data_IF_313683131890
#
_entry.id   IF_313683131890
#
_cell.length_a   1.000
_cell.length_b   1.000
_cell.length_c   1.000
_cell.angle_alpha   90.00
_cell.angle_beta   90.00
_cell.angle_gamma   90.00
#
_symmetry.space_group_name_H-M   'P 1'
#
loop_
_entity.id
_entity.type
_entity.pdbx_description
1 polymer ?
#
# COMPACT_ATOMS: atom_id res chain seq x y z
N UNK A 1 48.68 28.98 29.17
CA UNK A 1 47.85 28.72 29.59
C UNK A 1 46.52 27.91 29.12
N UNK A 2 45.97 26.80 28.83
CA UNK A 2 45.24 26.31 27.91
C UNK A 2 43.45 26.03 28.03
N UNK A 3 43.59 26.88 27.18
CA UNK A 3 41.87 27.41 27.51
C UNK A 3 41.37 25.50 26.98
N UNK A 4 40.45 24.85 27.01
CA UNK A 4 40.08 24.02 27.12
C UNK A 4 38.57 24.38 26.43
N UNK A 5 38.32 24.50 25.39
CA UNK A 5 36.88 24.58 24.78
C UNK A 5 36.12 23.10 24.73
N UNK A 6 35.03 22.58 25.41
CA UNK A 6 34.62 21.28 25.06
C UNK A 6 33.31 21.82 24.31
N UNK A 7 33.91 21.40 22.62
CA UNK A 7 32.97 20.63 21.56
C UNK A 7 31.90 20.72 22.08
N UNK A 8 31.01 20.78 22.04
CA UNK A 8 29.28 20.26 22.33
C UNK A 8 29.08 19.47 20.47
N UNK A 9 29.44 18.05 20.65
CA UNK A 9 28.94 17.36 19.97
C UNK A 9 27.40 17.13 20.05
N UNK A 10 26.93 17.88 19.32
CA UNK A 10 25.18 17.37 18.92
C UNK A 10 25.24 16.02 18.37
N UNK A 11 25.64 14.77 18.80
CA UNK A 11 25.40 13.82 17.91
C UNK A 11 23.93 13.61 17.51
N UNK A 12 23.27 13.66 16.63
CA UNK A 12 21.90 13.88 15.64
C UNK A 12 22.26 12.54 15.45
N UNK A 13 21.67 12.04 16.16
CA UNK A 13 21.21 10.60 15.43
C UNK A 13 21.05 10.54 14.58
N UNK A 14 21.28 10.34 13.45
CA UNK A 14 20.52 9.60 12.27
C UNK A 14 20.05 8.28 12.74
N UNK A 15 18.86 8.09 13.04
CA UNK A 15 18.00 7.03 12.95
C UNK A 15 17.05 7.20 11.99
N UNK A 16 17.72 7.04 10.71
CA UNK A 16 17.09 7.01 9.33
C UNK A 16 17.01 5.92 9.42
N UNK A 17 16.38 4.90 9.27
CA UNK A 17 15.64 3.65 9.13
C UNK A 17 14.77 3.70 7.72
N UNK A 18 15.48 3.32 6.71
CA UNK A 18 15.18 3.80 5.30
C UNK A 18 13.47 4.10 5.37
N UNK A 19 12.96 5.24 4.99
CA UNK A 19 12.16 5.39 4.49
C UNK A 19 11.39 5.02 3.20
N UNK A 20 10.23 4.19 3.30
CA UNK A 20 9.90 3.51 1.62
C UNK A 20 9.89 4.21 0.62
N UNK A 21 10.48 4.35 -0.27
CA UNK A 21 10.54 5.06 -1.62
C UNK A 21 9.74 4.44 -2.63
N UNK A 22 8.47 5.32 -3.10
CA UNK A 22 7.89 4.24 -4.13
C UNK A 22 8.20 4.12 -5.48
N UNK A 23 8.02 3.20 -6.24
CA UNK A 23 8.72 2.88 -7.38
C UNK A 23 7.81 3.25 -8.31
N UNK A 24 8.25 3.39 -9.71
CA UNK A 24 7.50 4.15 -11.07
C UNK A 24 6.55 2.97 -11.00
N UNK A 25 7.00 1.86 -10.52
CA UNK A 25 5.12 0.24 -10.86
C UNK A 25 4.95 0.29 -9.73
N UNK A 26 5.03 1.28 -8.58
CA UNK A 26 3.47 1.37 -7.49
C UNK A 26 2.78 1.79 -8.06
N UNK A 27 1.01 1.91 -7.66
CA UNK A 27 0.14 2.70 -8.00
C UNK A 27 0.47 3.52 -6.30
N UNK A 28 0.46 4.80 -6.34
CA UNK A 28 0.45 5.61 -5.08
C UNK A 28 -0.71 6.49 -5.08
N UNK A 29 -1.27 6.16 -4.28
CA UNK A 29 -2.44 6.80 -3.29
C UNK A 29 -2.04 8.10 -2.22
N UNK A 30 -1.82 9.39 -2.81
CA UNK A 30 -1.76 10.29 -1.78
C UNK A 30 -2.99 10.98 -1.58
N UNK A 31 -3.66 10.77 -0.61
CA UNK A 31 -5.27 11.06 -0.22
C UNK A 31 -6.15 11.35 -1.73
N UNK A 32 -6.46 10.60 -2.34
CA UNK A 32 -7.00 10.58 -3.71
C UNK A 32 -6.03 11.01 -4.56
N UNK A 33 -5.13 11.48 -4.54
CA UNK A 33 -4.16 11.71 -5.94
C UNK A 33 -3.46 10.65 -6.15
N UNK A 34 -3.71 9.87 -7.22
CA UNK A 34 -3.19 8.99 -7.99
C UNK A 34 -2.26 8.81 -9.34
N UNK A 35 -1.12 8.30 -8.72
CA UNK A 35 0.52 7.58 -9.91
C UNK A 35 -0.15 6.35 -10.35
N UNK A 36 -0.08 6.19 -11.39
CA UNK A 36 -0.04 4.67 -11.97
C UNK A 36 -1.33 3.76 -12.21
N UNK A 37 -2.31 5.09 -11.91
CA UNK A 37 -3.57 4.11 -11.17
C UNK A 37 -3.87 2.81 -12.38
N UNK A 38 -3.55 3.44 -13.94
CA UNK A 38 -3.93 2.02 -14.81
C UNK A 38 -2.81 0.95 -14.52
N UNK A 39 -1.92 0.86 -13.74
CA UNK A 39 -1.43 -1.22 -13.34
C UNK A 39 -2.83 -1.43 -11.95
N UNK A 40 -3.21 -1.11 -11.43
CA UNK A 40 -4.27 -1.58 -10.74
C UNK A 40 -5.65 -2.16 -11.23
N UNK A 41 -5.78 -1.19 -12.88
CA UNK A 41 -6.86 -1.45 -13.81
C UNK A 41 -6.12 -3.07 -14.63
N UNK A 42 -5.06 -2.99 -15.06
CA UNK A 42 -4.18 -3.74 -16.14
C UNK A 42 -4.45 -5.25 -14.96
N UNK A 43 -3.88 -4.63 -13.45
CA UNK A 43 -3.92 -6.32 -13.20
C UNK A 43 -5.40 -6.85 -13.00
N UNK A 44 -6.68 -5.81 -12.38
CA UNK A 44 -8.30 -6.47 -12.51
C UNK A 44 -8.33 -7.38 -13.82
N UNK A 45 -7.92 -6.72 -14.98
CA UNK A 45 -7.83 -6.86 -16.17
C UNK A 45 -7.29 -8.40 -16.19
N UNK A 46 -6.38 -8.83 -15.99
CA UNK A 46 -5.52 -9.68 -15.87
C UNK A 46 -5.87 -10.58 -14.94
N UNK A 47 -6.40 -10.57 -13.56
CA UNK A 47 -7.08 -11.44 -13.04
C UNK A 47 -8.86 -11.74 -13.43
N UNK A 48 -9.33 -11.25 -14.54
CA UNK A 48 -10.17 -11.40 -14.91
C UNK A 48 -10.03 -12.35 -16.50
N UNK A 49 -8.85 -12.35 -16.98
CA UNK A 49 -8.58 -12.90 -18.16
C UNK A 49 -8.15 -14.65 -17.56
N UNK A 50 -7.62 -14.68 -16.44
CA UNK A 50 -6.99 -15.98 -15.47
C UNK A 50 -5.36 -15.72 -16.27
N UNK A 51 -4.55 -14.81 -15.84
CA UNK A 51 -3.04 -14.26 -16.39
C UNK A 51 -2.37 -13.67 -14.88
N UNK A 52 -1.27 -14.56 -14.76
CA UNK A 52 -0.72 -14.25 -13.76
C UNK A 52 -0.23 -13.17 -13.47
N UNK A 53 -0.69 -12.19 -12.49
CA UNK A 53 0.15 -10.62 -12.67
C UNK A 53 -0.19 -10.66 -11.05
N UNK A 54 0.79 -9.18 -11.23
CA UNK A 54 0.92 -8.76 -9.36
C UNK A 54 1.10 -6.49 -9.60
N UNK A 55 0.53 -6.85 -8.37
CA UNK A 55 0.84 -5.26 -8.46
C UNK A 55 0.90 -4.80 -6.42
N UNK A 56 1.64 -3.48 -6.84
CA UNK A 56 1.77 -2.66 -5.29
C UNK A 56 0.54 -1.77 -5.27
N UNK A 57 0.56 -1.42 -4.52
CA UNK A 57 -0.52 -0.38 -3.76
C UNK A 57 -0.07 0.39 -3.01
N UNK A 58 0.00 1.71 -2.65
CA UNK A 58 0.99 2.34 -1.55
C UNK A 58 -0.30 3.00 -1.36
N UNK A 59 -0.92 3.14 -0.18
CA UNK A 59 -1.67 4.69 0.40
C UNK A 59 -1.19 5.35 1.24
N UNK A 60 -0.72 6.52 1.64
CA UNK A 60 -0.57 7.25 2.41
C UNK A 60 -1.21 7.06 3.72
N UNK A 61 -1.07 7.49 4.61
CA UNK A 61 -1.62 7.75 5.76
C UNK A 61 -1.98 9.45 5.79
N UNK A 62 -3.09 10.14 6.93
CA UNK A 62 -2.86 11.97 6.63
C UNK A 62 -1.96 12.25 7.23
N UNK A 63 -1.17 11.35 8.34
CA UNK A 63 0.58 11.79 8.82
C UNK A 63 1.63 11.80 7.11
N UNK A 64 1.71 11.20 6.59
CA UNK A 64 2.19 10.74 5.38
C UNK A 64 3.03 9.92 5.68
N UNK A 65 2.40 8.54 5.94
CA UNK A 65 3.25 7.44 6.34
C UNK A 65 2.63 6.32 5.17
N UNK A 66 3.58 5.24 4.62
CA UNK A 66 3.07 4.92 3.62
C UNK A 66 2.58 3.51 4.07
N UNK A 67 1.44 2.86 3.96
CA UNK A 67 0.90 1.85 4.17
C UNK A 67 0.97 0.89 2.38
N UNK A 68 1.80 -0.33 2.78
CA UNK A 68 1.88 -1.10 1.46
C UNK A 68 1.24 -2.20 0.89
N UNK A 69 0.25 -2.43 0.21
CA UNK A 69 -0.36 -3.58 -0.37
C UNK A 69 -0.25 -4.28 -1.44
N UNK A 70 0.45 -4.85 -1.19
CA UNK A 70 1.07 -6.05 -2.25
C UNK A 70 -0.10 -6.82 -2.58
N UNK A 71 -0.37 -7.15 -3.76
CA UNK A 71 -1.21 -8.37 -4.33
C UNK A 71 -0.62 -9.22 -5.53
N UNK A 72 -0.92 -10.41 -5.60
CA UNK A 72 0.07 -10.96 -6.65
C UNK A 72 -1.18 -12.31 -7.03
N UNK A 73 -1.67 -12.43 -8.34
CA UNK A 73 -2.54 -13.21 -9.06
C UNK A 73 -1.73 -14.50 -9.03
N UNK A 74 -2.03 -15.28 -9.09
CA UNK A 74 -1.58 -17.05 -9.58
C UNK A 74 -2.52 -18.36 -9.29
N UNK A 75 -2.20 -19.21 -10.24
CA UNK A 75 -3.71 -20.15 -10.10
C UNK A 75 -4.74 -19.78 -9.13
N UNK A 76 -5.44 -19.35 -10.05
CA UNK A 76 -6.94 -18.30 -9.31
C UNK A 76 -6.83 -17.74 -8.66
N UNK A 77 -6.14 -17.61 -7.69
CA UNK A 77 -6.16 -16.83 -6.20
C UNK A 77 -5.37 -15.28 -5.85
N UNK A 78 -5.50 -14.82 -5.68
CA UNK A 78 -4.96 -13.69 -5.09
C UNK A 78 -4.51 -13.60 -3.62
N UNK A 79 -3.13 -13.72 -3.72
CA UNK A 79 -2.07 -13.78 -2.58
C UNK A 79 -2.58 -11.89 -2.16
N UNK A 80 -2.48 -11.50 -1.11
CA UNK A 80 -2.86 -9.71 -0.76
C UNK A 80 -2.10 -9.76 0.89
N UNK A 81 -0.76 -8.61 0.54
CA UNK A 81 -0.07 -8.76 1.97
C UNK A 81 0.01 -7.68 2.20
N UNK A 82 -0.44 -6.95 3.13
CA UNK A 82 -0.84 -5.43 3.69
C UNK A 82 0.27 -5.52 4.77
N UNK A 83 1.24 -4.56 4.59
CA UNK A 83 1.91 -3.93 5.33
C UNK A 83 1.94 -2.78 5.53
N UNK A 84 1.61 -2.47 7.31
CA UNK A 84 1.56 -1.30 7.78
C UNK A 84 3.08 -0.94 8.58
N UNK A 85 4.12 -1.38 8.48
CA UNK A 85 5.05 -1.54 9.47
C UNK A 85 5.78 0.26 9.53
N UNK A 86 5.71 0.64 8.43
CA UNK A 86 6.20 2.12 7.90
C UNK A 86 5.64 3.05 8.43
N UNK A 87 3.79 2.88 8.71
CA UNK A 87 3.00 3.94 9.58
C UNK A 87 3.20 3.63 11.78
N UNK A 88 4.11 4.71 12.03
CA UNK A 88 4.48 4.92 12.97
C UNK A 88 3.43 4.96 14.29
N UNK A 89 1.95 5.28 13.80
CA UNK A 89 0.81 5.23 14.62
C UNK A 89 0.29 4.42 14.05
N UNK A 90 0.34 3.28 13.23
CA UNK A 90 -0.61 1.97 12.85
C UNK A 90 -0.21 0.90 13.61
N UNK A 91 -0.92 0.03 13.54
CA UNK A 91 -0.82 -1.31 14.21
C UNK A 91 0.48 -2.47 13.68
N UNK A 92 1.26 -1.27 12.64
CA UNK A 92 2.56 -1.81 12.36
C UNK A 92 3.16 -3.67 12.57
N UNK A 93 2.00 -4.04 11.51
CA UNK A 93 1.59 -5.74 10.80
C UNK A 93 1.82 -5.83 9.74
N UNK A 94 2.27 -6.74 9.75
CA UNK A 94 2.10 -7.77 8.29
C UNK A 94 0.97 -8.36 8.32
N UNK A 95 0.61 -8.52 7.35
CA UNK A 95 -1.05 -9.19 7.10
C UNK A 95 -0.92 -10.31 5.77
N UNK A 96 -1.88 -10.95 5.93
CA UNK A 96 -1.45 -12.17 4.55
C UNK A 96 -2.89 -12.34 4.54
N UNK A 97 -3.83 -12.29 3.05
CA UNK A 97 -5.03 -12.76 3.11
C UNK A 97 -4.59 -13.76 1.48
N UNK A 98 -5.55 -14.61 1.43
CA UNK A 98 -5.84 -15.21 0.23
C UNK A 98 -7.21 -15.16 -0.07
N UNK A 99 -7.52 -14.75 -1.37
CA UNK A 99 -8.65 -13.82 -1.69
C UNK A 99 -9.24 -14.36 -3.11
N UNK A 100 -10.70 -14.51 -3.50
CA UNK A 100 -10.71 -15.37 -4.87
C UNK A 100 -10.76 -14.15 -6.06
N UNK A 101 -10.99 -13.22 -5.56
CA UNK A 101 -11.39 -11.65 -6.47
C UNK A 101 -11.27 -10.41 -6.19
N UNK A 102 -11.05 -9.81 -7.12
CA UNK A 102 -10.73 -8.15 -6.99
C UNK A 102 -11.75 -7.72 -7.74
N UNK A 103 -12.50 -6.38 -7.48
CA UNK A 103 -13.49 -5.96 -8.21
C UNK A 103 -13.31 -4.32 -7.65
N UNK A 104 -13.61 -3.65 -9.11
CA UNK A 104 -13.67 -2.08 -8.80
C UNK A 104 -15.46 -1.80 -8.73
N UNK A 105 -15.11 -1.12 -7.75
CA UNK A 105 -17.40 -0.87 -7.92
C UNK A 105 -17.32 1.03 -7.54
N UNK A 106 -17.66 1.82 -7.96
CA UNK A 106 -18.01 2.92 -8.44
C UNK A 106 -19.55 3.23 -7.84
N UNK A 107 -19.81 3.87 -6.20
CA UNK A 107 -20.41 4.35 -5.93
C UNK A 107 -20.47 5.67 -4.85
N UNK A 108 -21.46 6.77 -4.88
CA UNK A 108 -21.66 7.82 -4.11
C UNK A 108 -20.24 8.35 -4.58
N UNK A 109 -19.88 8.76 -5.65
CA UNK A 109 -18.85 9.66 -5.86
C UNK A 109 -17.45 8.70 -5.64
N UNK A 110 -17.60 7.94 -5.60
CA UNK A 110 -16.40 7.16 -4.61
C UNK A 110 -15.96 6.28 -5.59
N UNK A 111 -14.72 5.73 -6.15
CA UNK A 111 -14.80 4.33 -6.64
C UNK A 111 -13.90 3.24 -5.66
N UNK A 112 -14.32 2.31 -4.88
CA UNK A 112 -13.51 1.16 -4.49
C UNK A 112 -12.54 -0.08 -4.88
N UNK A 113 -11.42 -0.12 -4.76
CA UNK A 113 -11.04 -1.41 -5.51
C UNK A 113 -10.63 -2.63 -4.34
N UNK A 114 -11.44 -3.51 -4.45
CA UNK A 114 -11.92 -4.23 -3.01
C UNK A 114 -11.56 -5.74 -3.47
N UNK A 115 -11.28 -6.86 -2.55
CA UNK A 115 -10.72 -7.97 -2.46
C UNK A 115 -11.84 -8.75 -1.97
N UNK A 116 -12.57 -9.59 -2.65
CA UNK A 116 -13.45 -10.53 -2.13
C UNK A 116 -13.43 -12.05 -2.01
N UNK A 117 -14.01 -12.31 -0.82
CA UNK A 117 -13.82 -14.05 -0.94
C UNK A 117 -12.40 -14.61 0.13
N UNK A 118 -12.13 -13.77 0.76
CA UNK A 118 -10.95 -13.72 1.61
C UNK A 118 -10.45 -14.50 2.72
N UNK A 119 -10.46 -15.48 2.58
CA UNK A 119 -9.61 -16.52 3.41
C UNK A 119 -10.88 -17.49 3.82
N UNK A 120 -12.30 -17.44 2.55
CA UNK A 120 -13.24 -18.67 2.43
C UNK A 120 -14.47 -18.00 3.42
N UNK A 121 -14.13 -16.55 3.48
CA UNK A 121 -15.37 -15.94 4.00
C UNK A 121 -15.73 -14.33 3.22
N UNK A 122 -16.62 -13.94 4.21
CA UNK A 122 -17.42 -12.66 3.05
C UNK A 122 -16.52 -11.22 3.64
N UNK A 123 -15.54 -11.66 3.77
CA UNK A 123 -14.67 -10.31 4.17
C UNK A 123 -14.30 -9.51 2.80
N UNK A 124 -14.80 -7.91 3.07
CA UNK A 124 -14.42 -7.27 1.84
C UNK A 124 -13.13 -6.62 2.52
N UNK A 125 -12.03 -6.84 1.64
CA UNK A 125 -10.90 -5.66 1.71
C UNK A 125 -10.91 -4.79 0.83
N UNK A 126 -10.56 -3.33 1.80
CA UNK A 126 -10.10 -2.18 0.19
C UNK A 126 -8.82 -1.89 0.39
N UNK A 127 -8.24 -2.28 -1.15
CA UNK A 127 -7.19 -2.11 -1.61
C UNK A 127 -7.02 -0.61 -1.57
N UNK A 128 -7.79 0.44 -2.41
CA UNK A 128 -7.59 1.79 -2.70
C UNK A 128 -9.10 2.42 -3.02
N UNK A 129 -9.13 3.72 -2.14
CA UNK A 129 -10.73 4.21 -2.40
C UNK A 129 -10.68 5.83 -2.88
N UNK A 130 -10.56 6.36 -4.08
CA UNK A 130 -10.61 7.16 -5.04
C UNK A 130 -12.14 7.92 -4.59
N UNK A 131 -11.90 9.68 -4.62
CA UNK A 131 -13.11 10.27 -4.32
C UNK A 131 -13.05 11.05 -5.94
N UNK A 132 -14.04 11.44 -6.34
CA UNK A 132 -14.67 11.62 -7.97
C UNK A 132 -14.61 12.89 -7.89
N UNK A 133 -14.48 13.72 -6.95
CA UNK A 133 -14.67 15.23 -6.52
C UNK A 133 -14.14 16.31 -7.71
#
# INVERSE_FOLDING_TARGET
MRKLYSTFIVLFLLSGCGQYSPSKHDVVNTHGNIENLRLLENFIENVSMDRDSKVRVVNYTDEGDPIIHDLNYSNDLITSVKDTREDEFGDQLVMENVCESIKKIDKNNLTFYQLQGCNGKETVIHVTIISDD
#
